data_IF_366238891007
#
_entry.id   IF_366238891007
#
_cell.length_a   1.000
_cell.length_b   1.000
_cell.length_c   1.000
_cell.angle_alpha   90.00
_cell.angle_beta   90.00
_cell.angle_gamma   90.00
#
_symmetry.space_group_name_H-M   'P 1'
#
loop_
_entity.id
_entity.type
_entity.pdbx_description
1 polymer ?
#
# COMPACT_ATOMS: atom_id res chain seq x y z
N UNK A 1 16.10 24.11 4.71
CA UNK A 1 14.86 24.22 5.62
C UNK A 1 14.05 25.48 5.24
N UNK A 2 12.67 25.16 4.82
CA UNK A 2 11.61 25.54 5.23
C UNK A 2 11.40 26.85 6.84
N UNK A 3 11.23 28.40 5.94
CA UNK A 3 11.27 29.07 7.58
C UNK A 3 9.81 28.22 8.18
N UNK A 4 10.48 28.45 9.51
CA UNK A 4 9.02 27.69 11.06
C UNK A 4 8.08 28.83 10.78
N UNK A 5 7.32 28.66 10.42
CA UNK A 5 5.59 29.39 10.80
C UNK A 5 5.27 29.59 12.04
N UNK A 6 5.53 30.69 12.98
CA UNK A 6 4.67 30.33 14.18
C UNK A 6 3.60 31.46 14.29
N UNK A 7 2.65 30.91 14.66
CA UNK A 7 1.24 31.27 14.41
C UNK A 7 0.18 30.55 14.63
N UNK A 8 -1.38 31.10 14.82
CA UNK A 8 -2.33 30.33 14.17
C UNK A 8 -2.14 29.26 13.37
N UNK A 9 -3.18 27.85 13.28
CA UNK A 9 -2.89 26.57 12.14
C UNK A 9 -3.03 27.67 10.69
N UNK A 10 -2.36 26.93 10.34
CA UNK A 10 -1.99 27.82 9.14
C UNK A 10 -3.30 26.92 7.88
N UNK A 11 -2.85 25.45 7.75
CA UNK A 11 -4.18 24.60 6.89
C UNK A 11 -4.34 23.59 7.44
N UNK A 12 -5.66 23.12 7.54
CA UNK A 12 -6.68 23.51 7.38
C UNK A 12 -7.27 24.92 7.84
N UNK A 13 -6.46 25.53 8.72
CA UNK A 13 -6.79 26.87 9.34
C UNK A 13 -7.86 26.54 10.76
N UNK A 14 -7.78 28.00 11.49
CA UNK A 14 -8.68 27.86 12.89
C UNK A 14 -10.17 27.54 12.66
N UNK A 15 -10.58 27.97 11.34
CA UNK A 15 -12.43 28.01 11.27
C UNK A 15 -13.19 26.80 11.04
N UNK A 16 -11.66 25.62 10.77
CA UNK A 16 -12.45 24.34 10.63
C UNK A 16 -12.03 23.36 11.94
N UNK A 17 -13.43 23.00 12.95
CA UNK A 17 -12.97 22.50 14.22
C UNK A 17 -14.14 21.56 14.33
N UNK A 18 -15.16 21.69 13.77
CA UNK A 18 -16.11 20.47 14.22
C UNK A 18 -15.51 18.85 13.21
N UNK A 19 -15.94 17.71 13.82
CA UNK A 19 -15.89 16.65 12.54
C UNK A 19 -16.15 16.85 11.77
N UNK A 20 -17.72 17.53 11.54
CA UNK A 20 -18.31 17.79 10.00
C UNK A 20 -17.25 18.28 8.93
N UNK A 21 -16.45 19.74 9.40
CA UNK A 21 -15.85 21.01 8.68
C UNK A 21 -14.83 20.03 8.54
N UNK A 22 -14.00 19.48 9.41
CA UNK A 22 -12.96 18.83 9.33
C UNK A 22 -13.21 17.40 7.72
N UNK A 23 -13.98 16.49 8.46
CA UNK A 23 -14.13 15.67 7.29
C UNK A 23 -14.55 16.10 5.68
N UNK A 24 -15.68 17.39 5.67
CA UNK A 24 -15.88 18.11 3.94
C UNK A 24 -14.15 18.97 3.83
N UNK A 25 -13.47 19.19 5.19
CA UNK A 25 -12.18 19.83 3.93
C UNK A 25 -11.53 18.40 3.82
N UNK A 26 -11.25 17.41 4.25
CA UNK A 26 -10.54 16.13 3.54
C UNK A 26 -10.95 15.90 2.42
N UNK A 27 -12.71 15.54 2.67
CA UNK A 27 -13.10 15.24 1.01
C UNK A 27 -12.54 16.16 -0.03
N UNK A 28 -12.33 17.52 0.21
CA UNK A 28 -11.82 18.41 -0.59
C UNK A 28 -10.43 18.53 -1.50
N UNK A 29 -9.60 17.91 -0.14
CA UNK A 29 -8.53 18.13 -0.40
C UNK A 29 -7.42 16.81 -0.28
N UNK A 30 -8.07 15.23 0.01
CA UNK A 30 -7.52 14.01 0.11
C UNK A 30 -6.67 14.22 -0.89
N UNK A 31 -5.27 14.15 -1.57
CA UNK A 31 -4.47 13.45 -2.71
C UNK A 31 -4.01 12.12 -2.11
N UNK A 32 -3.47 10.90 -3.09
CA UNK A 32 -3.04 9.36 -2.59
C UNK A 32 -1.50 9.65 -2.74
N UNK A 33 -1.29 9.21 -1.53
CA UNK A 33 0.72 9.10 -1.41
C UNK A 33 1.29 8.43 -2.56
N UNK A 34 0.36 7.59 -3.47
CA UNK A 34 0.71 6.54 -4.80
C UNK A 34 1.20 5.27 -4.32
N UNK A 35 0.61 4.28 -3.28
CA UNK A 35 0.84 3.54 -2.74
C UNK A 35 -0.13 2.11 -3.17
N UNK A 36 -0.73 2.01 -3.66
CA UNK A 36 -1.60 1.34 -4.62
C UNK A 36 -1.09 -0.26 -4.53
N UNK A 37 -2.01 -1.22 -3.79
CA UNK A 37 -1.64 -2.43 -3.49
C UNK A 37 -2.36 -3.00 -3.24
N UNK A 38 -2.36 -4.68 -3.44
CA UNK A 38 -3.30 -5.69 -2.66
C UNK A 38 -4.05 -6.25 -3.44
N UNK A 39 -4.15 -5.31 -5.20
CA UNK A 39 -5.26 -6.07 -5.89
C UNK A 39 -4.91 -7.54 -6.41
N UNK A 40 -4.01 -8.40 -6.06
CA UNK A 40 -3.51 -9.55 -6.38
C UNK A 40 -3.30 -10.33 -5.14
N UNK A 41 -4.11 -10.04 -4.03
CA UNK A 41 -3.79 -10.30 -2.88
C UNK A 41 -2.79 -11.90 -2.88
N UNK A 42 -1.93 -12.16 -1.94
CA UNK A 42 -1.11 -13.21 -1.16
C UNK A 42 -2.55 -13.80 0.06
N UNK A 43 -2.74 -14.55 -0.61
CA UNK A 43 -3.65 -15.63 0.31
C UNK A 43 -4.12 -16.97 0.47
N UNK A 44 -5.39 -17.54 1.33
CA UNK A 44 -5.80 -18.56 0.56
C UNK A 44 -6.75 -18.13 -0.30
N UNK A 45 -7.42 -19.11 -1.62
CA UNK A 45 -8.33 -18.46 -2.43
C UNK A 45 -9.49 -18.49 -1.74
N UNK A 46 -9.91 -19.65 -0.57
CA UNK A 46 -11.17 -19.70 -0.02
C UNK A 46 -11.29 -17.83 0.63
N UNK A 47 -10.36 -17.12 0.58
CA UNK A 47 -10.77 -16.27 1.63
C UNK A 47 -10.80 -14.90 0.37
N UNK A 48 -10.17 -15.11 -1.02
CA UNK A 48 -10.75 -14.17 -2.42
C UNK A 48 -8.67 -14.20 -2.38
N UNK A 49 -8.07 -14.97 -1.73
CA UNK A 49 -6.79 -14.96 -2.31
C UNK A 49 -6.33 -14.82 -3.68
N UNK A 50 -5.09 -14.22 -4.49
CA UNK A 50 -5.00 -14.23 -5.73
C UNK A 50 -3.92 -15.31 -6.34
N UNK A 51 -2.67 -15.18 -5.61
CA UNK A 51 -1.80 -16.11 -4.97
C UNK A 51 -1.51 -16.28 -3.80
N UNK A 52 -0.67 -17.70 -3.76
CA UNK A 52 -0.07 -18.34 -2.68
C UNK A 52 1.14 -17.67 -2.42
N UNK A 53 1.72 -18.42 -1.02
CA UNK A 53 2.82 -18.02 0.07
C UNK A 53 4.03 -18.44 -1.14
N UNK A 54 3.89 -18.82 -2.39
CA UNK A 54 4.79 -19.08 -2.99
C UNK A 54 4.81 -18.04 -4.36
N UNK A 55 4.05 -17.15 -3.98
CA UNK A 55 3.77 -16.58 -5.48
C UNK A 55 3.22 -16.98 -6.45
N UNK A 56 2.56 -18.03 -6.38
CA UNK A 56 2.02 -18.77 -7.68
C UNK A 56 0.35 -18.33 -7.45
N UNK A 57 0.01 -18.58 -9.03
CA UNK A 57 -1.30 -18.16 -9.23
C UNK A 57 -2.44 -19.18 -9.40
N UNK A 58 -3.66 -18.70 -8.32
CA UNK A 58 -4.31 -20.32 -8.16
C UNK A 58 -4.91 -20.77 -9.06
N UNK A 59 -4.90 -21.90 -9.17
CA UNK A 59 -5.33 -22.82 -10.42
C UNK A 59 -4.44 -22.73 -11.72
N UNK A 60 -3.34 -22.05 -11.85
CA UNK A 60 -2.61 -21.90 -12.92
C UNK A 60 -1.42 -22.11 -13.24
N UNK A 61 -0.78 -22.88 -14.01
CA UNK A 61 0.37 -23.51 -13.82
C UNK A 61 1.34 -22.51 -14.52
N UNK A 62 3.00 -22.37 -13.75
CA UNK A 62 3.76 -21.62 -14.57
C UNK A 62 3.39 -20.19 -14.65
N UNK A 63 2.70 -19.58 -13.76
CA UNK A 63 2.52 -18.28 -13.44
C UNK A 63 2.43 -17.74 -11.93
N UNK A 64 3.47 -16.68 -11.80
CA UNK A 64 3.64 -16.10 -10.38
C UNK A 64 3.02 -14.72 -10.58
N UNK A 65 3.07 -13.89 -9.86
CA UNK A 65 2.95 -12.70 -9.80
C UNK A 65 3.70 -12.07 -8.45
N UNK A 66 4.51 -10.71 -8.66
CA UNK A 66 5.77 -10.54 -8.12
C UNK A 66 5.57 -8.59 -7.81
N UNK A 67 4.76 -8.37 -7.19
CA UNK A 67 5.03 -6.53 -7.19
C UNK A 67 3.50 -6.42 -5.98
N UNK A 68 3.31 -4.80 -5.75
CA UNK A 68 2.70 -4.20 -4.99
C UNK A 68 1.51 -5.12 -4.26
N UNK A 69 0.88 -5.76 -5.64
CA UNK A 69 -0.48 -6.25 -5.91
C UNK A 69 -0.73 -7.41 -4.96
N UNK A 70 0.24 -8.23 -4.99
CA UNK A 70 0.79 -9.30 -4.27
C UNK A 70 0.90 -9.48 -2.52
N UNK A 71 1.09 -8.13 -1.96
CA UNK A 71 0.85 -7.65 -0.73
C UNK A 71 -1.03 -8.24 0.26
N UNK A 72 -0.26 -8.93 0.99
CA UNK A 72 -1.75 -9.38 1.66
C UNK A 72 -2.36 -8.21 2.34
N UNK A 73 -1.59 -6.88 2.66
CA UNK A 73 -1.62 -5.89 3.21
C UNK A 73 -0.83 -4.80 2.73
N UNK A 74 -0.93 -3.82 2.86
CA UNK A 74 0.01 -2.30 2.49
C UNK A 74 0.72 -2.59 4.02
N UNK A 75 1.95 -2.55 3.91
CA UNK A 75 2.92 -2.19 4.67
C UNK A 75 3.52 -0.68 5.06
N UNK A 76 3.02 -0.09 6.51
CA UNK A 76 3.42 1.08 7.19
C UNK A 76 4.50 1.77 6.38
N UNK A 77 4.69 2.90 5.87
CA UNK A 77 5.69 3.90 4.71
C UNK A 77 5.68 3.53 3.77
N UNK A 78 6.91 3.83 2.93
CA UNK A 78 7.14 3.62 1.46
C UNK A 78 7.25 2.18 1.16
N UNK A 79 6.57 1.37 0.17
CA UNK A 79 6.72 0.14 0.32
C UNK A 79 7.67 -0.48 -0.73
N UNK A 80 8.31 0.91 -0.98
CA UNK A 80 9.35 0.42 -2.37
C UNK A 80 10.58 -0.82 -1.76
N UNK A 81 10.85 -0.68 -0.31
CA UNK A 81 12.22 -1.33 -0.02
C UNK A 81 11.18 -2.74 0.36
N UNK A 82 10.14 -2.96 0.69
CA UNK A 82 9.45 -3.81 1.11
C UNK A 82 8.91 -4.60 -0.17
N UNK A 83 8.98 -4.24 -1.11
CA UNK A 83 8.60 -4.56 -2.87
C UNK A 83 10.03 -5.17 -3.31
N UNK A 84 11.02 -4.24 -3.32
CA UNK A 84 12.27 -5.06 -3.36
C UNK A 84 12.94 -6.33 -2.48
N UNK A 85 12.58 -6.54 -1.20
CA UNK A 85 13.05 -7.55 -0.58
C UNK A 85 11.80 -8.58 -1.20
N UNK A 86 10.35 -9.01 -1.14
CA UNK A 86 9.71 -9.84 -1.33
C UNK A 86 9.96 -10.23 -3.24
N UNK A 87 10.64 -9.30 -4.19
CA UNK A 87 11.01 -9.60 -5.00
C UNK A 87 12.27 -10.47 -5.11
N UNK A 88 13.39 -10.12 -3.97
CA UNK A 88 14.25 -10.95 -4.29
C UNK A 88 14.23 -12.38 -3.27
N UNK A 89 13.10 -12.61 -2.56
CA UNK A 89 12.42 -13.85 -1.82
C UNK A 89 11.86 -14.59 -3.23
N UNK A 90 10.97 -13.80 -3.64
CA UNK A 90 10.44 -14.55 -5.19
C UNK A 90 11.59 -15.19 -5.67
N UNK A 91 12.72 -14.23 -5.98
CA UNK A 91 13.64 -14.63 -6.80
C UNK A 91 14.36 -16.28 -6.30
N UNK A 92 15.10 -15.86 -5.21
CA UNK A 92 15.44 -17.29 -4.44
C UNK A 92 14.37 -18.52 -4.61
N UNK A 93 12.57 -18.38 -4.36
CA UNK A 93 11.93 -19.42 -4.86
C UNK A 93 11.39 -20.55 -5.84
N UNK A 94 12.58 -19.06 -7.17
CA UNK A 94 11.76 -18.87 -8.43
C UNK A 94 13.15 -20.13 -9.03
N UNK A 95 14.58 -20.38 -8.24
CA UNK A 95 15.52 -20.39 -8.66
C UNK A 95 16.16 -21.92 -7.56
N UNK A 96 15.05 -21.48 -7.09
CA UNK A 96 15.23 -23.45 -6.08
C UNK A 96 16.42 -23.01 -4.90
N UNK A 97 16.41 -21.46 -4.46
CA UNK A 97 17.80 -21.50 -3.30
C UNK A 97 17.36 -21.81 -2.19
#
# INVERSE_FOLDING_TARGET
MQKIVTGPEFFPGPSVQTDAEILQFWKNNLMTVWHAARTCAMGPLSKGGVVDSQFRVHGVKGLRIVDASAFPQLPPGHPQSVIYMMANRAADLILGL
#
